data_IF_880687156922
#
_entry.id   IF_880687156922
#
_cell.length_a   1.000
_cell.length_b   1.000
_cell.length_c   1.000
_cell.angle_alpha   90.00
_cell.angle_beta   90.00
_cell.angle_gamma   90.00
#
_symmetry.space_group_name_H-M   'P 1'
#
loop_
_entity.id
_entity.type
_entity.pdbx_description
1 polymer ?
#
# COMPACT_ATOMS: atom_id res chain seq x y z
N UNK A 1 -17.77 -30.62 13.46
CA UNK A 1 -16.52 -30.39 12.57
C UNK A 1 -16.13 -29.36 12.44
N UNK A 2 -14.77 -28.98 12.38
CA UNK A 2 -14.21 -27.49 11.70
C UNK A 2 -15.11 -26.86 10.34
N UNK A 3 -15.46 -25.96 10.07
CA UNK A 3 -15.86 -25.69 8.37
C UNK A 3 -15.07 -24.17 8.65
N UNK A 4 -14.85 -24.07 7.36
CA UNK A 4 -14.35 -22.87 6.50
C UNK A 4 -15.63 -21.66 6.63
N UNK A 5 -14.97 -21.11 7.15
CA UNK A 5 -16.00 -19.62 7.09
C UNK A 5 -15.50 -18.32 6.68
N UNK A 6 -16.37 -17.44 6.38
CA UNK A 6 -15.90 -16.27 5.64
C UNK A 6 -16.77 -14.97 6.56
N UNK A 7 -16.44 -13.92 7.52
CA UNK A 7 -16.93 -13.04 8.12
C UNK A 7 -17.26 -12.16 7.64
N UNK A 8 -18.52 -11.64 7.33
CA UNK A 8 -19.07 -10.28 7.05
C UNK A 8 -18.77 -9.23 8.09
N UNK A 9 -17.60 -8.18 7.72
CA UNK A 9 -17.67 -7.11 8.55
C UNK A 9 -17.52 -5.59 6.91
N UNK A 10 -18.29 -4.69 7.78
CA UNK A 10 -18.30 -3.75 6.17
C UNK A 10 -16.86 -3.04 6.17
N UNK A 11 -16.16 -3.67 5.38
CA UNK A 11 -14.77 -3.33 5.16
C UNK A 11 -14.97 -2.20 4.03
N UNK A 12 -13.85 -1.38 4.38
CA UNK A 12 -14.38 0.11 2.82
C UNK A 12 -13.88 -1.10 1.37
N UNK A 13 -14.66 -0.54 0.37
CA UNK A 13 -14.55 -1.26 -0.61
C UNK A 13 -13.35 -0.60 -1.42
N UNK A 14 -12.33 -1.05 -2.01
CA UNK A 14 -11.32 -0.29 -2.85
C UNK A 14 -12.06 0.39 -4.25
N UNK A 15 -12.09 1.48 -4.24
CA UNK A 15 -12.50 2.68 -5.00
C UNK A 15 -12.06 2.26 -6.28
N UNK A 16 -10.55 1.75 -5.99
CA UNK A 16 -9.82 1.74 -7.38
C UNK A 16 -10.41 1.09 -8.83
N UNK A 17 -11.30 0.01 -8.30
CA UNK A 17 -12.04 -0.71 -9.34
C UNK A 17 -13.39 0.05 -10.30
N UNK A 18 -13.51 1.08 -9.70
CA UNK A 18 -14.72 1.88 -10.23
C UNK A 18 -13.91 2.00 -11.88
N UNK A 19 -15.52 1.86 -12.35
CA UNK A 19 -14.98 2.40 -14.07
C UNK A 19 -14.68 3.26 -14.36
N UNK A 20 -15.18 4.88 -13.78
CA UNK A 20 -14.69 5.74 -13.66
C UNK A 20 -13.23 6.06 -13.05
N UNK A 21 -12.42 5.56 -12.49
CA UNK A 21 -11.12 5.61 -11.77
C UNK A 21 -10.55 4.69 -12.77
N UNK A 22 -10.85 3.42 -13.42
CA UNK A 22 -10.40 3.34 -14.06
C UNK A 22 -9.99 3.52 -15.75
N UNK A 23 -11.03 4.46 -16.20
CA UNK A 23 -10.96 5.62 -17.13
C UNK A 23 -10.09 6.38 -16.69
N UNK A 24 -9.74 7.04 -15.75
CA UNK A 24 -9.32 8.05 -15.21
C UNK A 24 -7.66 7.26 -15.47
N UNK A 25 -7.62 6.71 -14.66
CA UNK A 25 -6.09 5.97 -15.04
C UNK A 25 -5.55 5.89 -16.74
N UNK A 26 -6.46 5.16 -17.23
CA UNK A 26 -6.10 5.22 -18.99
C UNK A 26 -5.67 6.52 -19.47
N UNK A 27 -6.48 7.86 -19.06
CA UNK A 27 -6.15 9.49 -19.51
C UNK A 27 -4.71 9.70 -18.78
N UNK A 28 -4.49 9.23 -17.40
CA UNK A 28 -3.41 9.60 -16.64
C UNK A 28 -1.91 9.30 -17.10
N UNK A 29 -1.89 7.87 -17.76
CA UNK A 29 -0.96 6.89 -18.35
C UNK A 29 -0.68 7.79 -19.86
N UNK A 30 -1.52 8.39 -20.38
CA UNK A 30 -0.80 8.94 -21.83
C UNK A 30 -0.15 10.09 -21.06
N UNK A 31 -1.07 11.00 -20.15
CA UNK A 31 -0.43 12.20 -20.13
C UNK A 31 1.07 11.88 -19.56
N UNK A 32 1.14 10.80 -18.12
CA UNK A 32 2.55 10.50 -17.77
C UNK A 32 3.35 10.10 -19.40
N UNK A 33 3.13 9.40 -20.40
CA UNK A 33 4.20 9.31 -21.82
C UNK A 33 4.20 10.37 -22.09
N UNK A 34 3.55 11.20 -22.27
CA UNK A 34 3.89 12.80 -23.15
C UNK A 34 4.59 13.63 -22.29
N UNK A 35 4.63 13.75 -21.20
CA UNK A 35 5.63 14.02 -20.47
C UNK A 35 6.85 13.73 -19.77
N UNK A 36 6.95 12.03 -19.89
CA UNK A 36 8.21 11.62 -19.96
C UNK A 36 8.95 12.05 -21.26
N UNK A 37 8.69 12.39 -22.55
CA UNK A 37 9.32 12.99 -23.86
C UNK A 37 10.04 14.14 -23.40
N UNK A 38 9.25 14.75 -22.38
CA UNK A 38 9.84 16.37 -22.43
C UNK A 38 11.04 16.16 -20.83
N UNK A 39 11.34 14.95 -19.88
CA UNK A 39 11.82 14.98 -19.19
C UNK A 39 13.35 15.43 -19.89
N UNK A 40 14.34 15.91 -19.10
CA UNK A 40 15.41 16.38 -19.43
C UNK A 40 16.73 14.85 -19.69
N UNK A 41 16.73 14.74 -21.06
CA UNK A 41 17.97 13.42 -21.40
C UNK A 41 18.79 14.37 -20.86
N UNK A 42 19.73 14.08 -19.83
CA UNK A 42 21.30 14.07 -20.12
C UNK A 42 21.76 13.53 -21.43
N UNK A 43 23.31 14.39 -21.27
CA UNK A 43 23.38 14.05 -22.54
C UNK A 43 24.66 13.14 -22.91
N UNK A 44 24.87 12.59 -21.64
CA UNK A 44 25.64 11.82 -21.34
C UNK A 44 25.13 10.29 -21.27
N UNK A 45 25.62 9.40 -22.20
CA UNK A 45 25.05 8.25 -22.56
C UNK A 45 25.38 6.82 -21.25
N UNK A 46 26.39 7.52 -20.34
CA UNK A 46 26.76 6.83 -18.98
C UNK A 46 25.92 7.18 -17.74
N UNK A 47 24.73 7.80 -17.92
CA UNK A 47 23.65 8.97 -17.18
C UNK A 47 22.50 7.92 -16.86
N UNK A 48 22.32 6.82 -16.13
CA UNK A 48 20.99 6.12 -15.97
C UNK A 48 19.85 7.22 -15.41
N UNK A 49 18.70 6.94 -15.85
CA UNK A 49 17.46 7.60 -15.24
C UNK A 49 16.98 6.86 -14.25
N UNK A 50 16.61 6.69 -13.05
CA UNK A 50 15.69 5.67 -12.32
C UNK A 50 14.72 6.72 -12.13
N UNK A 51 13.41 6.22 -12.30
CA UNK A 51 12.40 6.66 -11.51
C UNK A 51 12.30 6.64 -10.20
N UNK A 52 11.80 7.29 -9.06
CA UNK A 52 11.61 7.22 -7.55
C UNK A 52 10.21 7.81 -7.41
N UNK A 53 9.68 6.74 -6.60
CA UNK A 53 8.50 6.89 -6.33
C UNK A 53 8.25 6.67 -4.49
N UNK A 54 7.26 7.60 -4.41
CA UNK A 54 7.35 7.82 -2.61
C UNK A 54 5.73 6.93 -2.41
N UNK A 55 5.31 6.69 -1.26
CA UNK A 55 4.50 5.91 -0.81
C UNK A 55 3.70 5.89 0.18
N UNK A 56 3.22 5.70 1.59
CA UNK A 56 2.83 5.78 2.63
C UNK A 56 1.82 4.54 2.74
N UNK A 57 1.69 3.97 3.48
CA UNK A 57 1.05 2.74 4.16
C UNK A 57 1.00 2.51 5.78
N UNK A 58 -0.67 2.62 5.86
CA UNK A 58 -0.91 2.30 7.36
C UNK A 58 -1.91 0.69 7.36
N UNK A 59 -1.19 0.13 8.61
CA UNK A 59 -1.41 -1.01 9.19
C UNK A 59 -2.00 -1.24 10.39
N UNK A 60 -3.31 -2.21 10.67
CA UNK A 60 -3.79 -2.15 11.95
C UNK A 60 -3.66 -3.56 12.20
N UNK A 61 -3.15 -3.44 13.86
CA UNK A 61 -3.63 -4.33 14.33
C UNK A 61 -4.48 -6.28 14.04
N UNK A 62 -5.93 -5.46 13.45
CA UNK A 62 -6.97 -6.05 13.46
C UNK A 62 -7.32 -6.20 12.31
N UNK A 63 -6.53 -5.78 10.94
CA UNK A 63 -7.12 -5.76 9.70
C UNK A 63 -6.53 -7.45 9.80
N UNK A 64 -7.26 -8.28 10.24
CA UNK A 64 -7.04 -9.69 10.16
C UNK A 64 -8.11 -10.05 8.51
N UNK A 65 -7.32 -11.07 8.51
CA UNK A 65 -8.22 -12.15 7.06
C UNK A 65 -9.51 -11.74 7.68
N UNK A 66 -10.50 -11.76 6.49
CA UNK A 66 -11.96 -12.53 6.81
C UNK A 66 -12.05 -13.78 6.81
N UNK A 67 -11.19 -14.76 6.60
CA UNK A 67 -11.61 -15.73 6.45
C UNK A 67 -11.00 -16.31 8.02
N UNK A 68 -12.18 -17.80 8.47
CA UNK A 68 -11.44 -18.26 9.80
C UNK A 68 -12.20 -19.66 10.12
N UNK A 69 -11.38 -20.71 10.80
CA UNK A 69 -11.66 -21.97 10.17
C UNK A 69 -12.81 -22.02 11.91
N UNK A 70 -13.82 -22.38 11.95
CA UNK A 70 -14.79 -22.74 13.41
C UNK A 70 -15.56 -23.70 13.00
N UNK A 71 -16.28 -24.13 14.38
CA UNK A 71 -18.01 -24.64 14.40
C UNK A 71 -18.83 -23.98 13.49
N UNK A 72 -20.09 -24.75 13.14
CA UNK A 72 -20.56 -24.00 12.41
C UNK A 72 -21.58 -22.84 12.74
N UNK A 73 -21.71 -23.16 13.78
CA UNK A 73 -22.47 -22.18 14.92
C UNK A 73 -21.95 -21.23 15.92
N UNK A 74 -20.38 -21.14 15.60
CA UNK A 74 -19.69 -20.34 16.34
C UNK A 74 -19.00 -19.16 15.07
N UNK A 75 -19.40 -17.70 15.63
CA UNK A 75 -18.87 -16.27 14.95
C UNK A 75 -17.83 -16.18 15.89
N UNK A 76 -17.06 -16.29 15.64
CA UNK A 76 -15.48 -15.19 16.48
C UNK A 76 -16.18 -13.73 16.32
N UNK A 77 -16.08 -13.49 17.53
CA UNK A 77 -16.61 -11.98 17.63
C UNK A 77 -14.66 -11.24 17.55
N UNK A 78 -14.78 -10.35 16.41
CA UNK A 78 -13.66 -9.94 16.37
C UNK A 78 -13.84 -8.27 17.31
N UNK A 79 -12.74 -7.50 17.97
CA UNK A 79 -13.04 -6.01 18.30
C UNK A 79 -13.04 -5.41 17.19
N UNK A 80 -14.12 -4.62 17.30
CA UNK A 80 -14.46 -3.78 16.09
C UNK A 80 -13.20 -2.18 16.45
N UNK A 81 -12.75 -2.20 17.04
CA UNK A 81 -11.42 -1.36 17.47
C UNK A 81 -10.41 -1.83 16.10
N UNK A 82 -9.37 -0.57 15.31
CA UNK A 82 -8.70 -1.25 14.43
C UNK A 82 -7.35 -1.53 15.47
N UNK A 83 -6.70 -1.32 16.55
CA UNK A 83 -5.92 -1.38 17.70
C UNK A 83 -4.84 -0.98 16.71
N UNK A 84 -3.12 -0.94 17.15
CA UNK A 84 -2.43 -0.31 16.77
C UNK A 84 -2.03 -0.37 15.53
N UNK A 85 -1.81 1.09 15.13
CA UNK A 85 -1.11 0.95 13.91
C UNK A 85 0.28 1.19 13.73
N UNK A 86 1.17 0.95 12.48
CA UNK A 86 1.82 0.98 11.81
C UNK A 86 1.91 1.69 10.59
N UNK A 87 2.93 2.71 10.87
CA UNK A 87 2.64 3.53 9.80
C UNK A 87 4.33 3.97 9.05
N UNK A 88 4.34 3.20 7.68
CA UNK A 88 5.58 2.87 6.92
C UNK A 88 5.15 4.04 5.41
N UNK A 89 6.31 5.19 5.78
CA UNK A 89 6.59 5.73 4.61
C UNK A 89 7.77 5.45 3.80
N UNK A 90 7.53 5.06 2.29
CA UNK A 90 8.81 4.19 1.97
C UNK A 90 8.96 5.22 0.20
N UNK A 91 10.89 5.19 -0.13
CA UNK A 91 10.95 5.32 -1.55
C UNK A 91 11.02 4.40 -2.18
N UNK A 92 10.86 3.99 -3.49
CA UNK A 92 10.46 2.73 -4.29
C UNK A 92 11.15 3.30 -6.03
N UNK A 93 12.19 2.06 -6.00
CA UNK A 93 12.72 2.54 -7.59
C UNK A 93 12.26 1.18 -8.39
N UNK A 94 12.61 1.38 -9.29
CA UNK A 94 12.25 -0.02 -10.25
C UNK A 94 13.30 -0.45 -10.28
N UNK A 95 14.34 -0.43 -10.03
CA UNK A 95 15.38 -1.45 -10.02
C UNK A 95 15.84 -2.34 -8.63
N UNK A 96 15.84 -1.53 -7.59
CA UNK A 96 16.10 -2.04 -6.41
C UNK A 96 14.68 -2.32 -5.37
N UNK A 97 13.72 -1.83 -5.85
CA UNK A 97 12.13 -1.94 -5.03
C UNK A 97 12.58 -0.53 -3.59
N UNK A 98 13.50 -1.24 -3.04
CA UNK A 98 13.39 0.22 -1.68
C UNK A 98 14.90 0.27 -2.16
N UNK A 99 14.46 2.25 -2.46
CA UNK A 99 15.71 2.93 -2.15
C UNK A 99 16.50 2.68 -0.93
N UNK A 100 18.04 2.27 -0.92
CA UNK A 100 19.25 2.09 -0.19
C UNK A 100 20.36 2.54 -0.73
N UNK A 101 21.36 3.24 0.63
CA UNK A 101 22.38 3.91 0.03
C UNK A 101 23.09 2.72 1.11
N UNK A 102 24.25 1.65 0.48
CA UNK A 102 24.74 1.27 1.02
C UNK A 102 24.03 0.25 2.03
N UNK A 103 24.22 0.43 3.33
CA UNK A 103 23.12 -0.45 4.50
C UNK A 103 22.43 0.04 5.27
N UNK A 104 21.80 1.35 4.58
CA UNK A 104 21.06 2.45 4.83
C UNK A 104 19.84 2.38 4.00
N UNK A 105 18.52 2.65 4.48
CA UNK A 105 17.23 2.18 3.41
C UNK A 105 16.22 3.51 4.17
N UNK A 106 16.01 4.10 2.70
CA UNK A 106 15.17 5.06 2.52
C UNK A 106 13.62 5.13 3.25
N UNK A 107 13.65 4.33 4.18
CA UNK A 107 12.01 3.95 4.54
C UNK A 107 12.31 4.16 6.39
N UNK A 108 11.08 5.02 6.58
CA UNK A 108 10.58 5.40 7.78
C UNK A 108 9.21 4.51 8.51
N UNK A 109 10.03 4.10 9.67
CA UNK A 109 8.53 3.11 10.30
C UNK A 109 7.87 3.88 11.60
N UNK A 110 7.18 4.58 11.80
CA UNK A 110 6.63 5.44 12.53
C UNK A 110 5.84 4.48 13.49
N UNK A 111 5.75 4.15 14.54
CA UNK A 111 4.93 3.79 15.95
C UNK A 111 3.85 4.59 16.36
N UNK A 112 2.51 4.19 16.37
CA UNK A 112 1.85 5.65 17.56
C UNK A 112 2.55 5.68 18.38
N UNK A 113 2.58 6.71 18.82
CA UNK A 113 2.45 7.16 20.65
C UNK A 113 1.42 6.56 21.80
N UNK A 114 2.08 6.61 22.61
CA UNK A 114 0.91 6.07 23.81
C UNK A 114 -0.41 7.29 23.56
N UNK A 115 -0.75 7.77 23.31
CA UNK A 115 -2.10 8.46 22.57
C UNK A 115 -2.65 7.97 22.06
N UNK A 116 -2.50 7.35 20.59
CA UNK A 116 -2.60 6.82 19.62
C UNK A 116 -2.86 8.23 18.88
N UNK A 117 -2.19 9.47 18.67
CA UNK A 117 -1.98 10.46 17.53
C UNK A 117 -0.58 9.64 16.69
N UNK A 118 -1.20 9.62 15.33
CA UNK A 118 -0.05 9.55 14.43
C UNK A 118 -0.01 10.96 13.59
#
# INVERSE_FOLDING_TARGET
>A
GWFFQIGKKNIYYDEHEYPNIIAYRENFLLEMEALEKLMPKLMDEDITHILVTHNESVFYANDGKKIYWGSKDHTPLRKKENGLSLHISDFLTEIDNRLKFKDEEACVIMKPDNNYDG
#
